data_IF_993408730727
#
_entry.id   IF_993408730727
#
_cell.length_a   1.000
_cell.length_b   1.000
_cell.length_c   1.000
_cell.angle_alpha   90.00
_cell.angle_beta   90.00
_cell.angle_gamma   90.00
#
_symmetry.space_group_name_H-M   'P 1'
#
loop_
_entity.id
_entity.type
_entity.pdbx_description
1 polymer ?
#
# COMPACT_ATOMS: atom_id res chain seq x y z
N UNK A 1 -0.43 -4.89 -15.15
CA UNK A 1 0.62 -3.79 -14.50
C UNK A 1 0.57 -4.76 -12.85
N UNK A 2 1.79 -4.38 -12.51
CA UNK A 2 2.62 -5.63 -11.57
C UNK A 2 2.53 -3.98 -10.44
N UNK A 3 0.76 -4.71 -9.40
CA UNK A 3 0.99 -3.54 -8.42
C UNK A 3 0.23 -3.92 -7.16
N UNK A 4 0.10 -3.95 -6.29
CA UNK A 4 0.35 -4.61 -5.18
C UNK A 4 -0.87 -3.56 -4.64
N UNK A 5 -1.26 -2.61 -4.77
CA UNK A 5 -3.38 -2.13 -4.60
C UNK A 5 -3.67 -2.81 -5.93
N UNK A 6 -3.38 -3.09 -7.10
CA UNK A 6 -4.22 -3.47 -7.94
C UNK A 6 -4.64 -5.06 -7.29
N UNK A 7 -3.61 -5.77 -6.59
CA UNK A 7 -3.63 -6.61 -6.09
C UNK A 7 -4.36 -7.51 -4.91
N UNK A 8 -4.52 -5.79 -4.02
CA UNK A 8 -5.16 -5.86 -3.07
C UNK A 8 -7.02 -5.66 -3.36
N UNK A 9 -7.33 -5.18 -4.28
CA UNK A 9 -8.22 -4.46 -4.43
C UNK A 9 -8.91 -5.80 -5.82
N UNK A 10 -8.45 -6.78 -6.13
CA UNK A 10 -8.55 -8.13 -6.91
C UNK A 10 -9.03 -8.96 -5.58
N UNK A 11 -8.29 -9.27 -4.71
CA UNK A 11 -8.21 -10.06 -3.61
C UNK A 11 -9.12 -9.82 -2.81
N UNK A 12 -9.84 -8.64 -2.33
CA UNK A 12 -10.47 -8.08 -1.66
C UNK A 12 -12.13 -8.30 -2.58
N UNK A 13 -12.18 -8.26 -3.79
CA UNK A 13 -13.42 -8.79 -4.54
C UNK A 13 -14.15 -10.03 -4.77
N UNK A 14 -12.67 -10.62 -4.48
CA UNK A 14 -12.46 -12.26 -4.41
C UNK A 14 -13.53 -13.19 -3.33
N UNK A 15 -12.58 -12.09 -2.10
CA UNK A 15 -13.45 -12.71 -0.99
C UNK A 15 -14.81 -11.81 -0.60
N UNK A 16 -15.24 -10.85 -0.91
CA UNK A 16 -16.00 -10.45 -1.01
C UNK A 16 -17.33 -11.33 -1.62
N UNK A 17 -17.35 -12.28 -3.00
CA UNK A 17 -17.71 -12.94 -3.47
C UNK A 17 -17.77 -14.02 -2.93
N UNK A 18 -16.83 -14.59 -1.97
CA UNK A 18 -17.52 -15.79 -0.89
C UNK A 18 -18.01 -15.69 0.40
N UNK A 19 -18.86 -14.56 0.70
CA UNK A 19 -19.11 -13.76 1.68
C UNK A 19 -18.30 -13.52 2.89
N UNK A 20 -16.80 -13.78 2.44
CA UNK A 20 -15.94 -13.08 3.64
C UNK A 20 -15.17 -11.65 3.32
N UNK A 21 -15.11 -11.15 4.32
CA UNK A 21 -14.76 -9.79 4.95
C UNK A 21 -12.91 -9.52 4.84
N UNK A 22 -12.48 -8.83 3.86
CA UNK A 22 -11.48 -8.14 3.88
C UNK A 22 -11.44 -6.57 4.47
N UNK A 23 -10.87 -6.56 5.48
CA UNK A 23 -10.92 -5.77 6.22
C UNK A 23 -9.32 -4.38 5.77
N UNK A 24 -9.38 -3.78 5.33
CA UNK A 24 -8.16 -2.50 4.74
C UNK A 24 -6.97 -2.27 5.86
N UNK A 25 -7.30 -3.14 6.93
CA UNK A 25 -5.98 -3.05 8.35
C UNK A 25 -5.63 -4.46 7.91
N UNK A 26 -6.71 -5.51 7.83
CA UNK A 26 -6.36 -6.51 7.37
C UNK A 26 -5.48 -6.76 6.08
N UNK A 27 -5.71 -6.14 4.81
CA UNK A 27 -5.28 -6.10 3.46
C UNK A 27 -3.87 -5.76 3.20
N UNK A 28 -3.32 -4.24 4.07
CA UNK A 28 -2.42 -3.45 4.14
C UNK A 28 -1.11 -4.73 5.43
N UNK A 29 -1.53 -5.11 6.36
CA UNK A 29 -1.22 -6.08 6.91
C UNK A 29 -0.35 -7.41 5.71
N UNK A 30 -1.37 -7.70 5.45
CA UNK A 30 -1.23 -8.96 3.89
C UNK A 30 -0.38 -8.55 3.47
N UNK A 31 -0.39 -7.10 2.65
CA UNK A 31 0.83 -6.95 1.75
C UNK A 31 2.22 -6.80 2.36
N UNK A 32 2.59 -6.54 3.76
CA UNK A 32 3.65 -5.60 4.11
C UNK A 32 4.14 -6.81 5.22
N UNK A 33 3.74 -7.01 6.70
CA UNK A 33 4.50 -7.36 7.48
C UNK A 33 3.94 -8.55 7.20
N UNK A 34 2.53 -9.40 7.20
CA UNK A 34 1.98 -10.68 6.56
C UNK A 34 2.80 -11.44 5.43
N UNK A 35 3.37 -10.48 4.90
CA UNK A 35 4.26 -10.81 3.25
C UNK A 35 5.62 -11.66 3.52
N UNK A 36 6.22 -10.48 4.44
CA UNK A 36 7.24 -10.61 5.07
C UNK A 36 7.38 -12.24 6.20
N UNK A 37 6.47 -12.09 6.91
CA UNK A 37 6.54 -13.58 8.11
C UNK A 37 6.09 -14.40 6.79
N UNK A 38 5.50 -14.42 6.15
CA UNK A 38 5.43 -15.30 5.02
C UNK A 38 6.70 -16.03 3.98
N UNK A 39 7.64 -15.31 4.54
CA UNK A 39 8.90 -15.46 3.11
C UNK A 39 9.56 -15.48 4.47
N UNK A 40 9.59 -15.30 5.79
CA UNK A 40 10.86 -15.76 6.95
C UNK A 40 11.87 -14.60 6.58
N UNK A 41 10.79 -13.33 6.33
CA UNK A 41 11.98 -11.98 6.31
C UNK A 41 11.23 -10.60 7.69
N UNK A 42 10.92 -11.27 8.61
CA UNK A 42 10.57 -10.59 9.70
C UNK A 42 11.45 -10.14 10.79
N UNK A 43 11.44 -8.91 10.94
CA UNK A 43 12.91 -8.08 11.73
C UNK A 43 13.55 -7.82 10.44
N UNK A 44 13.77 -8.34 9.14
CA UNK A 44 14.39 -7.50 8.25
C UNK A 44 13.37 -6.72 7.44
N UNK A 45 12.38 -6.57 7.10
CA UNK A 45 11.53 -5.62 5.78
C UNK A 45 9.91 -6.06 6.29
N UNK A 46 9.51 -5.17 5.87
CA UNK A 46 7.48 -5.34 6.22
C UNK A 46 6.98 -4.68 7.48
N UNK A 47 8.14 -3.48 8.02
CA UNK A 47 7.53 -3.17 9.28
C UNK A 47 8.42 -1.92 9.80
N UNK A 48 7.91 -0.99 10.18
CA UNK A 48 8.71 0.24 9.92
C UNK A 48 9.34 0.30 11.80
N UNK A 49 10.80 -0.46 11.85
CA UNK A 49 10.97 -0.87 13.20
C UNK A 49 12.98 -0.75 13.39
N UNK A 50 13.53 -0.43 14.50
CA UNK A 50 14.50 -0.55 14.53
C UNK A 50 15.53 -1.82 14.27
N UNK A 51 16.53 -1.73 13.14
CA UNK A 51 17.24 -2.91 13.14
C UNK A 51 16.35 -3.66 11.29
N UNK A 52 15.46 -3.12 11.30
CA UNK A 52 14.65 -3.75 10.02
C UNK A 52 15.15 -2.63 8.50
N UNK A 53 15.55 -2.54 7.52
CA UNK A 53 15.90 -2.54 5.87
C UNK A 53 14.51 -0.99 5.63
N UNK A 54 14.83 0.04 5.46
CA UNK A 54 14.26 1.08 5.42
C UNK A 54 13.98 1.15 3.64
N UNK A 55 13.16 -0.01 4.08
CA UNK A 55 12.41 -0.04 2.78
C UNK A 55 10.86 0.25 2.45
N UNK A 56 10.94 1.58 2.24
CA UNK A 56 9.24 2.23 2.26
C UNK A 56 8.59 2.61 1.18
N UNK A 57 7.28 3.02 1.49
CA UNK A 57 6.77 3.41 0.07
C UNK A 57 5.82 4.92 0.47
N UNK A 58 5.68 6.02 0.20
CA UNK A 58 5.42 7.37 0.33
C UNK A 58 3.64 6.92 -0.32
N UNK A 59 2.84 7.28 0.05
CA UNK A 59 1.68 6.99 -0.26
C UNK A 59 0.64 8.22 -0.61
N UNK A 60 0.60 9.16 -1.53
CA UNK A 60 -0.59 9.88 -1.93
C UNK A 60 -2.00 9.46 -1.91
N UNK A 61 -2.60 9.89 -1.00
CA UNK A 61 -4.44 9.38 -0.98
C UNK A 61 -4.59 10.50 -2.16
N UNK A 62 -4.52 11.58 -2.19
CA UNK A 62 -5.12 12.46 -3.43
C UNK A 62 -4.76 12.48 -4.34
N UNK A 63 -3.76 11.59 -5.24
CA UNK A 63 -3.17 11.31 -5.73
C UNK A 63 -3.34 12.09 -7.65
N UNK A 64 -5.19 11.79 -7.68
CA UNK A 64 -5.79 11.92 -8.77
C UNK A 64 -7.31 12.64 -8.48
N UNK A 65 -7.79 13.39 -9.30
CA UNK A 65 -9.39 14.05 -8.86
C UNK A 65 -9.91 13.41 -7.83
N UNK A 66 -10.47 12.26 -8.84
CA UNK A 66 -11.35 11.11 -8.22
C UNK A 66 -11.24 10.52 -6.33
N UNK A 67 -9.42 10.00 -6.40
CA UNK A 67 -9.32 10.16 -5.44
C UNK A 67 -8.87 11.09 -3.93
N UNK A 68 -8.85 12.39 -4.41
CA UNK A 68 -8.75 13.82 -3.90
C UNK A 68 -10.12 13.70 -3.34
N UNK A 69 -11.47 13.56 -4.46
CA UNK A 69 -12.80 14.32 -4.01
C UNK A 69 -13.35 12.94 -3.33
N UNK A 70 -12.90 11.60 -3.51
CA UNK A 70 -13.19 10.64 -2.12
C UNK A 70 -13.06 10.96 -0.66
N UNK A 71 -11.52 11.33 -0.63
CA UNK A 71 -10.61 11.63 0.55
C UNK A 71 -11.10 12.78 1.19
N UNK A 72 -11.60 13.78 0.24
CA UNK A 72 -12.16 14.94 1.26
C UNK A 72 -13.66 14.68 1.99
N UNK A 73 -14.42 13.20 2.09
CA UNK A 73 -15.27 12.68 3.04
C UNK A 73 -14.43 11.56 3.81
N UNK A 74 -13.31 11.33 3.72
CA UNK A 74 -13.12 10.06 4.61
C UNK A 74 -12.81 11.07 5.81
N UNK A 75 -13.12 10.27 7.57
CA UNK A 75 -12.86 10.47 8.63
C UNK A 75 -11.77 9.88 9.17
N UNK A 76 -11.44 8.59 9.03
CA UNK A 76 -10.65 7.58 9.28
C UNK A 76 -9.50 6.99 8.57
N UNK A 77 -8.49 6.64 9.07
CA UNK A 77 -7.64 5.83 8.46
C UNK A 77 -8.11 5.00 7.46
N UNK A 78 -9.13 4.04 8.26
CA UNK A 78 -9.52 2.74 7.38
C UNK A 78 -10.24 3.27 6.49
N UNK A 79 -11.28 4.34 6.32
CA UNK A 79 -11.70 4.67 4.97
C UNK A 79 -10.37 5.47 3.99
N UNK A 80 -9.34 6.01 4.45
CA UNK A 80 -8.35 6.36 4.16
C UNK A 80 -7.32 5.25 3.01
N UNK A 81 -7.17 3.99 3.92
CA UNK A 81 -6.50 2.98 3.25
C UNK A 81 -7.64 2.09 2.27
N UNK A 82 -8.69 2.27 2.23
CA UNK A 82 -9.75 1.47 1.56
C UNK A 82 -9.94 2.00 0.22
N UNK A 83 -9.78 4.02 0.04
CA UNK A 83 -9.52 4.34 -0.37
C UNK A 83 -8.01 4.08 -1.88
N UNK A 84 -7.07 3.87 -1.12
CA UNK A 84 -5.62 3.33 -1.44
C UNK A 84 -5.94 2.12 -2.04
N UNK A 85 -6.65 1.29 -1.43
CA UNK A 85 -6.80 -0.05 -1.94
C UNK A 85 -7.64 -0.24 -3.66
N UNK A 86 -8.72 0.70 -3.29
CA UNK A 86 -9.31 0.36 -4.44
C UNK A 86 -9.24 1.75 -5.57
N UNK A 87 -9.01 2.73 -5.39
CA UNK A 87 -8.87 3.61 -6.89
C UNK A 87 -7.23 3.82 -6.33
N UNK A 88 -6.80 3.23 -5.89
CA UNK A 88 -5.23 3.91 -5.99
C UNK A 88 -4.14 3.01 -7.43
N UNK A 89 -3.49 3.70 -7.61
CA UNK A 89 -2.23 2.86 -8.92
C UNK A 89 -1.36 3.76 -8.59
N UNK A 90 -0.32 3.17 -9.86
CA UNK A 90 1.22 4.19 -9.76
C UNK A 90 1.16 5.21 -9.51
N UNK A 91 0.14 6.14 -9.61
CA UNK A 91 0.43 7.38 -9.42
C UNK A 91 -0.06 7.95 -7.68
N UNK A 92 -0.49 7.06 -7.31
CA UNK A 92 -0.82 6.85 -5.39
C UNK A 92 0.68 6.96 -4.72
N UNK A 93 1.77 6.15 -5.85
CA UNK A 93 3.03 6.09 -5.48
C UNK A 93 3.46 7.50 -5.28
N UNK A 94 3.93 8.28 -3.79
CA UNK A 94 4.87 9.66 -4.30
C UNK A 94 6.31 9.26 -4.51
N UNK A 95 6.62 8.75 -3.56
CA UNK A 95 8.03 7.80 -3.31
C UNK A 95 8.30 6.49 -3.34
N UNK A 96 9.43 5.98 -3.51
CA UNK A 96 9.98 4.52 -2.94
C UNK A 96 11.63 5.13 -2.32
N UNK A 97 11.62 4.10 -1.10
CA UNK A 97 13.34 4.39 -0.59
C UNK A 97 13.21 2.43 -0.36
N UNK A 98 14.70 2.12 -0.74
CA UNK A 98 15.30 1.21 -0.88
C UNK A 98 16.17 1.13 -0.22
N UNK A 99 16.58 0.48 1.08
CA UNK A 99 17.72 0.26 2.23
C UNK A 99 17.73 2.25 2.69
N UNK A 100 17.08 2.83 2.35
CA UNK A 100 16.76 4.44 3.03
C UNK A 100 17.67 5.12 1.70
N UNK A 101 17.67 4.68 0.70
CA UNK A 101 17.54 5.34 -0.17
C UNK A 101 16.27 6.24 -1.46
N UNK A 102 16.30 6.84 -1.98
CA UNK A 102 15.62 7.70 -3.01
C UNK A 102 15.44 6.76 -4.38
N UNK A 103 14.34 6.04 -4.62
CA UNK A 103 14.75 5.29 -5.95
C UNK A 103 13.64 5.35 -7.31
N UNK A 104 12.07 6.19 -6.62
CA UNK A 104 11.24 6.93 -7.85
C UNK A 104 12.01 7.67 -8.12
N UNK A 105 12.39 9.31 -7.62
CA UNK A 105 12.59 10.04 -7.75
C UNK A 105 14.03 10.32 -8.75
N UNK A 106 15.17 8.90 -8.02
CA UNK A 106 16.24 9.37 -9.22
C UNK A 106 16.37 8.42 -10.64
N UNK A 107 14.97 7.75 -10.66
CA UNK A 107 15.17 6.90 -11.82
C UNK A 107 14.72 7.65 -12.89
N UNK A 108 13.88 9.34 -12.82
CA UNK A 108 13.43 9.70 -13.32
C UNK A 108 14.35 11.02 -13.91
N UNK A 109 15.27 11.14 -13.32
CA UNK A 109 16.49 12.26 -13.82
C UNK A 109 17.29 11.48 -14.71
N UNK A 110 17.04 10.15 -15.44
CA UNK A 110 17.56 9.42 -16.56
C UNK A 110 17.17 9.89 -17.64
#
# INVERSE_FOLDING_TARGET
SYSMLRTLDKGYKVLQLRGQRLTPLNSFYMMTLGNARSLSLEGTIGTIAPGNAADLVVLDAGATPAMALRLATASSLVEELFLLQTLGDDRAIAEVYVAGARAKSTLGGL
#
